data_IF_080020135097
#
_entry.id   IF_080020135097
#
_cell.length_a   1.000
_cell.length_b   1.000
_cell.length_c   1.000
_cell.angle_alpha   90.00
_cell.angle_beta   90.00
_cell.angle_gamma   90.00
#
_symmetry.space_group_name_H-M   'P 1'
#
loop_
_entity.id
_entity.type
_entity.pdbx_description
1 polymer ?
#
# COMPACT_ATOMS: atom_id res chain seq x y z
N UNK A 1 27.97 -11.65 14.48
CA UNK A 1 27.44 -10.54 14.52
C UNK A 1 27.22 -10.04 13.00
N UNK A 2 28.28 -10.66 12.31
CA UNK A 2 28.14 -10.36 10.53
C UNK A 2 27.25 -10.90 9.89
N UNK A 3 26.93 -12.34 10.61
CA UNK A 3 25.66 -13.12 9.85
C UNK A 3 24.23 -12.39 10.36
N UNK A 4 24.10 -11.76 11.81
CA UNK A 4 22.67 -11.10 12.25
C UNK A 4 22.53 -10.40 11.41
N UNK A 5 23.34 -9.28 10.81
CA UNK A 5 23.13 -8.24 10.16
C UNK A 5 22.84 -8.48 8.62
N UNK A 6 23.76 -9.80 7.59
CA UNK A 6 23.05 -9.86 6.43
C UNK A 6 21.54 -10.31 6.66
N UNK A 7 21.57 -11.16 7.76
CA UNK A 7 19.63 -11.90 7.72
C UNK A 7 18.60 -10.87 8.13
N UNK A 8 19.25 -10.02 8.74
CA UNK A 8 18.08 -8.67 8.82
C UNK A 8 18.15 -8.03 7.51
N UNK A 9 19.07 -7.59 6.70
CA UNK A 9 18.86 -6.69 5.28
C UNK A 9 18.27 -7.90 4.13
N UNK A 10 18.16 -9.59 4.50
CA UNK A 10 17.33 -9.84 3.67
C UNK A 10 16.02 -9.84 3.69
N UNK A 11 15.81 -9.74 5.10
CA UNK A 11 14.43 -9.86 5.44
C UNK A 11 13.70 -8.54 5.24
N UNK A 12 14.38 -7.59 5.34
CA UNK A 12 13.99 -6.07 4.88
C UNK A 12 13.34 -6.06 3.47
N UNK A 13 14.57 -6.21 2.48
CA UNK A 13 14.30 -6.27 1.00
C UNK A 13 12.95 -7.41 0.51
N UNK A 14 12.74 -8.21 1.36
CA UNK A 14 11.71 -8.98 0.89
C UNK A 14 9.95 -8.61 1.74
N UNK A 15 10.14 -7.41 2.28
CA UNK A 15 9.18 -6.55 2.70
C UNK A 15 8.15 -6.19 2.07
N UNK A 16 8.69 -5.69 0.40
CA UNK A 16 8.30 -4.29 -0.46
C UNK A 16 6.55 -4.95 -0.72
N UNK A 17 5.89 -4.31 -0.56
CA UNK A 17 4.45 -4.16 -0.62
C UNK A 17 3.90 -4.86 0.63
N UNK A 18 3.88 -5.52 1.74
CA UNK A 18 4.06 -5.81 3.03
C UNK A 18 3.59 -4.79 3.79
N UNK A 19 4.18 -4.00 3.69
CA UNK A 19 4.04 -2.57 4.34
C UNK A 19 2.70 -2.13 4.22
N UNK A 20 2.26 -1.77 3.00
CA UNK A 20 0.91 -1.13 2.41
C UNK A 20 -0.08 -1.53 2.92
N UNK A 21 0.33 -3.38 3.18
CA UNK A 21 -0.87 -4.23 3.56
C UNK A 21 -0.87 -4.31 5.00
N UNK A 22 0.10 -4.24 6.02
CA UNK A 22 -0.21 -4.20 7.03
C UNK A 22 -0.76 -2.73 7.54
N UNK A 23 -0.56 -1.84 6.83
CA UNK A 23 -0.84 -0.24 6.78
C UNK A 23 -2.62 -0.18 6.99
N UNK A 24 -2.81 -0.98 5.75
CA UNK A 24 -4.05 -0.93 5.35
C UNK A 24 -5.00 -1.88 6.35
N UNK A 25 -4.33 -3.16 7.02
CA UNK A 25 -4.77 -3.59 7.94
C UNK A 25 -5.55 -3.05 9.57
N UNK A 26 -4.44 -2.05 9.59
CA UNK A 26 -5.02 -1.27 10.85
C UNK A 26 -5.99 0.01 10.13
N UNK A 27 -5.44 0.81 9.13
CA UNK A 27 -6.31 2.09 8.62
C UNK A 27 -7.68 1.62 8.15
N UNK A 28 -7.84 0.85 7.76
CA UNK A 28 -8.58 0.04 6.65
C UNK A 28 -8.43 -0.06 5.19
N UNK A 29 -7.76 1.38 5.08
CA UNK A 29 -6.96 0.73 3.66
C UNK A 29 -5.79 1.96 3.51
N UNK A 30 -5.04 2.22 2.28
CA UNK A 30 -4.05 2.88 1.95
C UNK A 30 -4.44 3.48 0.35
N UNK A 31 -4.09 4.63 0.11
CA UNK A 31 -4.33 5.75 -1.21
C UNK A 31 -3.14 5.17 -1.94
N UNK A 32 -2.82 4.97 -3.47
CA UNK A 32 -2.09 4.95 -4.46
C UNK A 32 -2.51 5.45 -5.43
N UNK A 33 -1.60 6.49 -6.01
CA UNK A 33 -1.99 6.70 -7.36
C UNK A 33 -1.31 6.14 -8.44
N UNK A 34 -2.16 5.79 -8.97
CA UNK A 34 -2.17 4.98 -10.56
C UNK A 34 -2.34 5.94 -11.86
N UNK A 35 -1.82 6.17 -12.41
CA UNK A 35 -2.18 6.66 -13.96
C UNK A 35 -2.83 7.37 -13.77
N UNK A 36 -2.99 8.63 -12.63
CA UNK A 36 -3.61 10.02 -12.86
C UNK A 36 -4.83 9.65 -11.61
N UNK A 37 -5.40 8.49 -11.46
CA UNK A 37 -6.27 8.06 -10.50
C UNK A 37 -5.49 7.59 -8.62
N UNK A 38 -6.70 7.92 -8.27
CA UNK A 38 -6.71 7.29 -6.69
C UNK A 38 -7.17 6.26 -6.28
N UNK A 39 -6.56 5.31 -5.92
CA UNK A 39 -6.81 3.63 -5.58
C UNK A 39 -6.98 4.09 -4.23
N UNK A 40 -8.17 3.29 -3.29
CA UNK A 40 -8.32 2.27 -2.17
C UNK A 40 -7.33 0.95 -2.43
N UNK A 41 -6.44 0.46 -1.72
CA UNK A 41 -6.09 -0.35 -1.15
C UNK A 41 -5.93 -1.11 -0.06
N UNK A 42 -6.85 -1.89 0.35
CA UNK A 42 -6.95 -2.53 1.62
C UNK A 42 -6.13 -3.80 1.93
N UNK A 43 -6.37 -4.83 2.72
CA UNK A 43 -5.74 -5.64 3.16
C UNK A 43 -5.55 -6.89 1.83
N UNK A 44 -6.61 -7.01 1.29
CA UNK A 44 -7.21 -8.05 0.10
C UNK A 44 -8.06 -7.14 -0.73
N UNK A 45 -7.66 -6.78 -2.13
CA UNK A 45 -8.37 -6.28 -3.23
C UNK A 45 -8.11 -4.96 -2.74
N UNK A 46 -8.40 -3.96 -4.11
CA UNK A 46 -8.24 -2.72 -4.15
C UNK A 46 -9.41 -2.26 -5.31
N UNK A 47 -10.19 -1.17 -4.87
CA UNK A 47 -10.99 -0.17 -5.65
C UNK A 47 -10.61 1.18 -6.06
N UNK A 48 -11.22 1.91 -7.15
CA UNK A 48 -11.05 3.26 -7.27
C UNK A 48 -11.74 4.36 -6.48
N UNK A 49 -11.11 4.92 -5.93
CA UNK A 49 -11.67 6.30 -4.81
C UNK A 49 -12.84 7.06 -5.18
N UNK A 50 -14.10 6.96 -5.57
CA UNK A 50 -14.86 7.94 -5.66
C UNK A 50 -15.35 8.98 -4.94
N UNK A 51 -15.39 10.31 -5.30
CA UNK A 51 -16.44 11.26 -4.67
C UNK A 51 -17.63 10.98 -4.56
N UNK A 52 -18.18 11.72 -3.85
CA UNK A 52 -19.79 11.53 -3.50
C UNK A 52 -20.89 11.58 -5.04
N UNK A 53 -20.42 12.33 -5.44
CA UNK A 53 -21.15 12.50 -6.59
C UNK A 53 -20.77 11.25 -8.10
N UNK A 54 -20.05 10.56 -7.44
CA UNK A 54 -19.74 9.37 -8.37
C UNK A 54 -18.21 9.38 -9.49
N UNK A 55 -18.14 10.72 -9.08
CA UNK A 55 -16.61 10.89 -10.11
C UNK A 55 -15.29 10.94 -9.58
N UNK A 56 -14.25 10.17 -10.49
CA UNK A 56 -13.28 9.00 -10.14
C UNK A 56 -12.44 10.21 -9.18
N UNK A 57 -11.65 10.30 -8.23
CA UNK A 57 -10.75 10.72 -7.23
C UNK A 57 -9.34 11.11 -8.41
N UNK A 58 -8.54 11.93 -8.85
CA UNK A 58 -7.32 11.80 -9.01
C UNK A 58 -6.41 11.94 -8.47
N UNK A 59 -5.50 11.85 -8.63
CA UNK A 59 -4.20 12.12 -7.71
C UNK A 59 -4.04 13.29 -7.20
N UNK A 60 -3.51 13.88 -6.25
CA UNK A 60 -3.09 15.14 -5.79
C UNK A 60 -1.76 15.59 -6.47
#
# INVERSE_FOLDING_TARGET
MKTIIILTMAIVLTGCGQVGRIQANWTGYSEHCVDGVTYLQFASGATVKYHPDGRVWTCK
#
